data_IF_811073071323
#
_entry.id   IF_811073071323
#
_cell.length_a   1.000
_cell.length_b   1.000
_cell.length_c   1.000
_cell.angle_alpha   90.00
_cell.angle_beta   90.00
_cell.angle_gamma   90.00
#
_symmetry.space_group_name_H-M   'P 1'
#
loop_
_entity.id
_entity.type
_entity.pdbx_description
1 polymer ?
#
# COMPACT_ATOMS: atom_id res chain seq x y z
N UNK A 1 30.64 -16.17 -11.53
CA UNK A 1 30.07 -14.64 -11.83
C UNK A 1 29.45 -14.28 -10.68
N UNK A 2 30.50 -13.35 -9.85
CA UNK A 2 29.65 -12.42 -8.77
C UNK A 2 28.62 -11.62 -9.58
N UNK A 3 27.47 -11.82 -9.21
CA UNK A 3 26.48 -10.87 -9.55
C UNK A 3 26.52 -9.54 -9.27
N UNK A 4 26.65 -8.60 -9.79
CA UNK A 4 26.88 -7.05 -9.03
C UNK A 4 25.51 -7.07 -7.82
N UNK A 5 25.70 -6.37 -6.87
CA UNK A 5 24.38 -6.81 -5.55
C UNK A 5 23.83 -5.53 -6.19
N UNK A 6 22.57 -6.64 -6.98
CA UNK A 6 21.03 -5.81 -7.37
C UNK A 6 20.75 -4.95 -6.29
N UNK A 7 20.51 -3.59 -6.46
CA UNK A 7 19.70 -2.81 -5.58
C UNK A 7 18.98 -3.73 -5.15
N UNK A 8 18.37 -3.82 -3.63
CA UNK A 8 17.44 -3.79 -2.96
C UNK A 8 16.07 -3.70 -3.36
N UNK A 9 15.50 -4.71 -3.78
CA UNK A 9 13.87 -4.03 -5.02
C UNK A 9 12.64 -5.02 -3.67
N UNK A 10 11.49 -4.33 -3.83
CA UNK A 10 10.62 -4.68 -3.29
C UNK A 10 9.45 -5.67 -4.07
N UNK A 11 8.47 -6.28 -3.76
CA UNK A 11 7.51 -6.86 -4.22
C UNK A 11 6.58 -6.84 -3.96
N UNK A 12 4.82 -7.07 -4.25
CA UNK A 12 3.75 -6.95 -3.80
C UNK A 12 2.78 -8.28 -4.32
N UNK A 13 2.39 -9.44 -3.63
CA UNK A 13 1.66 -10.48 -3.94
C UNK A 13 0.21 -9.73 -3.93
N UNK A 14 -0.40 -10.11 -5.28
CA UNK A 14 -2.37 -10.43 -5.44
C UNK A 14 -2.81 -11.48 -5.35
N UNK A 15 -3.99 -11.42 -5.53
CA UNK A 15 -4.76 -12.89 -5.37
C UNK A 15 -4.51 -13.97 -4.29
N UNK A 16 -3.95 -13.85 -3.42
CA UNK A 16 -3.07 -14.20 -2.10
C UNK A 16 -2.05 -14.94 -2.81
N UNK A 17 -0.84 -14.65 -4.04
CA UNK A 17 0.18 -15.35 -4.17
C UNK A 17 1.04 -14.34 -2.46
N UNK A 18 1.88 -14.98 -2.54
CA UNK A 18 2.60 -15.06 -1.17
C UNK A 18 1.90 -14.65 0.15
N UNK A 19 0.68 -14.88 0.34
CA UNK A 19 -0.14 -15.12 1.60
C UNK A 19 0.19 -15.78 2.77
N UNK A 20 -0.28 -15.23 4.46
CA UNK A 20 0.70 -14.32 4.42
C UNK A 20 2.02 -14.86 4.64
N UNK A 21 3.42 -13.84 5.27
CA UNK A 21 4.32 -13.98 5.59
C UNK A 21 5.15 -15.77 4.81
N UNK A 22 4.85 -16.22 3.74
CA UNK A 22 5.50 -16.47 2.86
C UNK A 22 6.62 -16.06 2.34
N UNK A 23 6.27 -14.91 2.06
CA UNK A 23 7.45 -13.85 1.44
C UNK A 23 8.62 -13.73 2.70
N UNK A 24 8.95 -13.68 4.03
CA UNK A 24 9.67 -13.87 4.82
C UNK A 24 10.26 -15.47 4.68
N UNK A 25 10.06 -16.23 4.79
CA UNK A 25 10.02 -17.37 4.65
C UNK A 25 11.74 -17.52 3.26
N UNK A 26 11.10 -16.96 2.11
CA UNK A 26 11.96 -16.53 0.93
C UNK A 26 13.06 -15.44 1.03
N UNK A 27 12.83 -14.63 2.51
CA UNK A 27 13.82 -13.72 2.00
C UNK A 27 13.18 -12.55 0.88
N UNK A 28 11.79 -12.51 0.81
CA UNK A 28 11.34 -11.74 -0.81
C UNK A 28 11.13 -10.74 0.25
N UNK A 29 11.86 -9.67 -0.21
CA UNK A 29 10.78 -7.87 1.05
C UNK A 29 9.69 -7.69 -0.10
N UNK A 30 8.52 -7.89 1.27
CA UNK A 30 7.23 -8.01 0.46
C UNK A 30 6.69 -6.59 1.33
N UNK A 31 6.09 -5.54 0.49
CA UNK A 31 5.72 -4.34 0.60
C UNK A 31 4.54 -4.89 1.70
N UNK A 32 3.53 -5.74 1.73
CA UNK A 32 2.86 -5.85 2.69
C UNK A 32 3.11 -6.50 3.99
N UNK A 33 4.76 -6.23 3.92
CA UNK A 33 5.45 -6.65 5.59
C UNK A 33 6.15 -5.19 5.62
N UNK A 34 6.24 -4.30 5.07
CA UNK A 34 6.82 -3.03 5.88
C UNK A 34 6.57 -3.01 7.03
N UNK A 35 5.06 -2.98 7.70
CA UNK A 35 4.80 -2.75 9.02
C UNK A 35 5.66 -3.29 10.33
N UNK A 36 6.76 -2.74 10.23
CA UNK A 36 7.04 -2.52 12.01
C UNK A 36 6.17 -1.63 13.18
N UNK A 37 5.45 -2.14 13.27
CA UNK A 37 5.18 -1.73 14.34
C UNK A 37 4.16 -0.70 14.66
N UNK A 38 4.46 0.85 14.18
CA UNK A 38 3.53 1.73 14.29
C UNK A 38 2.28 1.28 13.08
N UNK A 39 1.26 0.96 12.98
CA UNK A 39 0.19 0.70 12.40
C UNK A 39 -0.74 1.79 11.49
N UNK A 40 -0.98 3.01 12.10
CA UNK A 40 -1.73 3.77 11.53
C UNK A 40 -1.62 4.63 10.65
N UNK A 41 -0.20 5.14 10.66
CA UNK A 41 0.45 6.38 9.59
C UNK A 41 0.48 5.25 8.32
N UNK A 42 1.15 3.94 8.15
CA UNK A 42 1.48 3.17 7.16
C UNK A 42 0.13 2.77 6.20
N UNK A 43 -0.91 2.52 7.24
CA UNK A 43 -2.20 2.51 7.11
C UNK A 43 -2.68 3.28 6.32
N UNK A 44 -2.64 4.26 6.92
CA UNK A 44 -3.61 5.86 6.16
C UNK A 44 -2.99 5.81 4.93
N UNK A 45 -1.41 5.69 4.81
CA UNK A 45 -0.62 5.77 4.01
C UNK A 45 -1.21 4.70 2.50
N UNK A 46 -1.24 3.77 2.78
CA UNK A 46 -1.84 2.53 1.95
C UNK A 46 -3.54 2.52 1.47
N UNK A 47 -4.09 2.96 2.70
CA UNK A 47 -5.33 3.08 2.37
C UNK A 47 -5.85 4.40 1.49
N UNK A 48 -5.44 5.76 1.66
CA UNK A 48 -5.03 6.76 0.26
C UNK A 48 -5.46 6.26 -0.80
N UNK A 49 -4.66 5.02 -1.64
CA UNK A 49 -4.30 4.22 -3.00
C UNK A 49 -4.83 2.96 -2.65
N UNK A 50 -5.99 2.54 -2.00
CA UNK A 50 -6.29 1.37 -1.51
C UNK A 50 -7.66 1.20 -1.02
N UNK A 51 -8.60 0.54 -1.53
CA UNK A 51 -10.16 0.77 -1.13
C UNK A 51 -9.80 0.12 0.38
N UNK A 52 -9.54 -0.75 0.84
CA UNK A 52 -9.41 -1.45 2.33
C UNK A 52 -8.57 -2.33 2.52
N UNK A 53 -7.74 -1.41 3.74
CA UNK A 53 -6.87 -2.18 4.60
C UNK A 53 -7.65 -3.22 5.70
N UNK A 54 -7.94 -4.37 5.51
CA UNK A 54 -8.75 -4.98 6.84
C UNK A 54 -7.30 -5.36 7.73
N UNK A 55 -8.17 -5.05 9.01
CA UNK A 55 -7.04 -5.57 9.88
C UNK A 55 -5.85 -4.75 10.13
N UNK A 56 -5.39 -3.87 9.56
CA UNK A 56 -4.33 -3.48 9.12
C UNK A 56 -3.31 -3.64 8.68
N UNK A 57 -3.45 -5.10 7.97
CA UNK A 57 -2.63 -5.18 6.72
C UNK A 57 -3.22 -5.06 5.55
N UNK A 58 -1.83 -5.49 4.32
CA UNK A 58 -1.96 -5.08 3.32
C UNK A 58 -2.35 -7.29 2.53
N UNK A 59 -3.71 -7.43 2.22
CA UNK A 59 -3.48 -8.84 2.23
C UNK A 59 -3.55 -9.14 0.91
N UNK A 60 -3.26 -8.60 -0.48
CA UNK A 60 -3.93 -8.89 -1.45
C UNK A 60 -4.85 -9.30 -2.02
N UNK A 61 -5.92 -8.58 -1.57
CA UNK A 61 -7.47 -8.87 -1.78
C UNK A 61 -7.92 -7.50 -2.60
N UNK A 62 -7.60 -6.23 -1.61
CA UNK A 62 -7.59 -5.38 -1.75
C UNK A 62 -7.61 -4.64 -3.56
N UNK A 63 -8.63 -3.58 -3.66
CA UNK A 63 -8.21 -2.52 -4.92
C UNK A 63 -7.89 -2.05 -4.65
N UNK A 64 -6.31 -1.66 -6.36
CA UNK A 64 -5.15 -0.93 -5.74
C UNK A 64 -5.40 -0.26 -7.07
N UNK A 65 -5.19 1.26 -6.82
CA UNK A 65 -4.71 1.99 -7.69
C UNK A 65 -3.52 1.52 -8.37
N UNK A 66 -3.37 1.29 -9.42
CA UNK A 66 -2.00 0.71 -9.73
C UNK A 66 -1.49 1.87 -10.67
N UNK A 67 -1.88 3.42 -10.39
CA UNK A 67 -1.22 4.78 -11.07
C UNK A 67 -0.82 5.79 -9.92
N UNK A 68 -1.26 5.05 -8.27
CA UNK A 68 -0.96 5.29 -7.12
C UNK A 68 0.72 5.28 -7.06
N UNK A 69 1.41 6.61 -6.22
CA UNK A 69 2.79 6.53 -6.15
C UNK A 69 3.12 6.09 -4.82
N UNK A 70 2.14 4.66 -4.48
CA UNK A 70 3.02 3.84 -3.92
C UNK A 70 3.44 2.78 -4.15
N UNK A 71 3.45 2.44 -5.14
CA UNK A 71 4.24 1.68 -5.47
C UNK A 71 5.93 1.76 -6.10
N UNK A 72 5.80 2.94 -6.22
CA UNK A 72 6.98 3.94 -6.48
C UNK A 72 7.76 4.39 -4.98
N UNK A 73 6.87 4.91 -4.14
CA UNK A 73 7.72 5.09 -2.87
C UNK A 73 7.93 3.79 -2.20
N UNK A 74 7.26 2.80 -2.28
CA UNK A 74 7.58 1.45 -1.66
C UNK A 74 8.85 0.33 -2.34
N UNK A 75 9.25 1.39 -3.65
CA UNK A 75 10.13 0.18 -4.32
C UNK A 75 9.94 -0.68 -4.60
N UNK A 76 8.69 -1.03 -5.01
CA UNK A 76 7.84 -2.41 -6.09
C UNK A 76 8.30 -2.29 -7.19
N UNK A 77 9.44 -3.55 -7.40
CA UNK A 77 9.15 -3.88 -8.80
C UNK A 77 8.80 -4.45 -9.15
N UNK A 78 8.00 -5.66 -9.04
CA UNK A 78 7.81 -6.60 -8.68
C UNK A 78 6.57 -6.99 -8.38
N UNK A 79 5.37 -7.04 -9.49
CA UNK A 79 3.95 -7.74 -8.81
C UNK A 79 3.73 -8.42 -9.65
N UNK A 80 2.97 -9.79 -8.15
CA UNK A 80 2.91 -10.98 -8.76
C UNK A 80 1.64 -11.70 -8.51
N UNK A 81 0.57 -11.33 -9.22
CA UNK A 81 -0.70 -12.22 -9.51
C UNK A 81 -1.14 -13.44 -10.16
N UNK A 82 -2.08 -14.30 -9.91
CA UNK A 82 -3.02 -15.21 -10.85
C UNK A 82 -3.80 -14.69 -11.65
N UNK A 83 -4.32 -13.64 -11.75
CA UNK A 83 -5.08 -12.58 -12.55
C UNK A 83 -4.25 -11.51 -13.33
N UNK A 84 -4.61 -10.96 -14.77
CA UNK A 84 -4.10 -10.15 -15.23
C UNK A 84 -4.35 -8.78 -14.75
N UNK A 85 -3.00 -7.62 -14.08
CA UNK A 85 -3.65 -7.02 -13.76
C UNK A 85 -4.71 -5.81 -14.51
N UNK A 86 -4.63 -5.91 -15.34
CA UNK A 86 -6.35 -5.30 -15.88
C UNK A 86 -7.61 -5.73 -15.55
N UNK A 87 -7.56 -7.06 -14.81
CA UNK A 87 -8.73 -7.34 -14.72
C UNK A 87 -8.40 -7.55 -13.25
N UNK A 88 -7.91 -7.25 -12.20
CA UNK A 88 -7.45 -7.51 -10.39
C UNK A 88 -8.61 -6.94 -9.29
N UNK A 89 -9.62 -5.80 -9.93
CA UNK A 89 -10.36 -4.87 -8.97
C UNK A 89 -11.44 -5.32 -8.31
N UNK A 90 -11.30 -7.03 -8.42
CA UNK A 90 -12.59 -7.05 -7.48
C UNK A 90 -13.19 -8.76 -7.57
N UNK A 91 -12.34 -9.33 -6.81
CA UNK A 91 -12.30 -10.75 -6.43
C UNK A 91 -13.08 -11.08 -5.15
N UNK A 92 -13.21 -10.07 -4.44
CA UNK A 92 -14.29 -10.17 -2.66
C UNK A 92 -15.28 -9.25 -3.00
N UNK A 93 -15.52 -8.27 -4.15
CA UNK A 93 -16.49 -7.16 -3.84
C UNK A 93 -17.77 -7.64 -3.34
N UNK A 94 -17.95 -9.06 -3.22
CA UNK A 94 -19.78 -9.25 -3.13
C UNK A 94 -19.65 -9.34 -1.69
N UNK A 95 -19.21 -9.13 -1.01
CA UNK A 95 -19.00 -9.60 0.59
C UNK A 95 -19.28 -8.52 1.34
N UNK A 96 -19.69 -7.47 0.59
CA UNK A 96 -19.48 -6.06 1.45
C UNK A 96 -20.81 -4.92 0.94
N UNK A 97 -21.33 -5.35 -0.44
CA UNK A 97 -22.53 -4.63 -0.62
C UNK A 97 -23.35 -4.86 0.45
N UNK A 98 -23.65 -4.24 1.17
CA UNK A 98 -25.43 -4.06 2.35
C UNK A 98 -26.36 -3.74 1.35
N UNK A 99 -27.36 -5.44 0.90
CA UNK A 99 -28.13 -5.07 -0.14
C UNK A 99 -29.25 -5.49 0.12
N UNK A 100 -30.29 -4.71 -0.01
CA UNK A 100 -31.73 -4.61 0.15
C UNK A 100 -32.32 -5.25 -0.90
N UNK A 101 -33.29 -6.11 -0.66
CA UNK A 101 -34.01 -7.56 -0.37
C UNK A 101 -33.25 -8.42 -1.21
N UNK A 102 -33.47 -9.48 -0.77
CA UNK A 102 -32.90 -11.05 -1.60
C UNK A 102 -31.78 -11.53 -2.44
N UNK A 103 -30.48 -11.54 -1.93
CA UNK A 103 -29.29 -11.13 -2.71
C UNK A 103 -29.13 -12.59 -1.93
N UNK A 104 -28.89 -13.40 -3.19
CA UNK A 104 -27.55 -14.82 -2.90
C UNK A 104 -26.18 -14.76 -3.68
N UNK A 105 -25.20 -15.26 -2.67
CA UNK A 105 -23.70 -15.29 -3.35
C UNK A 105 -23.10 -16.30 -3.51
N UNK A 106 -23.31 -16.59 -4.66
CA UNK A 106 -22.62 -18.14 -5.53
C UNK A 106 -21.32 -17.79 -5.28
N UNK A 107 -19.99 -19.16 -5.34
CA UNK A 107 -18.87 -19.61 -4.74
C UNK A 107 -18.30 -18.14 -6.03
N UNK A 108 -18.53 -18.03 -7.05
CA UNK A 108 -17.75 -17.20 -7.79
C UNK A 108 -18.32 -15.90 -8.68
N UNK A 109 -20.39 -15.80 -8.52
CA UNK A 109 -20.80 -14.21 -9.12
C UNK A 109 -22.00 -14.26 -8.25
N UNK A 110 -21.91 -12.74 -8.23
CA UNK A 110 -23.56 -12.10 -7.35
C UNK A 110 -24.63 -12.08 -8.18
N UNK A 111 -25.27 -13.38 -7.36
CA UNK A 111 -26.43 -13.22 -7.55
C UNK A 111 -27.47 -12.28 -7.33
N UNK A 112 -27.96 -11.23 -7.49
CA UNK A 112 -28.74 -10.37 -7.22
C UNK A 112 -30.75 -10.62 -7.64
N UNK A 113 -31.45 -11.30 -6.58
CA UNK A 113 -32.41 -11.87 -6.85
C UNK A 113 -33.42 -10.85 -6.87
N UNK A 114 -33.89 -9.97 -7.55
CA UNK A 114 -35.03 -8.69 -7.27
C UNK A 114 -36.50 -9.13 -7.79
N UNK A 115 -36.93 -9.30 -6.62
CA UNK A 115 -37.84 -9.64 -6.33
C UNK A 115 -39.57 -8.80 -6.66
N UNK A 116 -39.20 -7.28 -6.16
CA UNK A 116 -39.62 -6.02 -6.53
C UNK A 116 -39.53 -4.70 -7.51
N UNK A 117 -40.20 -4.84 -7.75
CA UNK A 117 -40.05 -3.21 -8.74
C UNK A 117 -39.51 -2.10 -8.36
N UNK A 118 -38.53 -1.33 -8.18
CA UNK A 118 -37.89 0.10 -7.90
C UNK A 118 -36.66 0.13 -6.70
N UNK A 119 -35.79 -0.98 -6.55
CA UNK A 119 -34.58 -1.05 -5.99
C UNK A 119 -33.26 -0.90 -6.27
N UNK A 120 -32.92 0.32 -5.67
CA UNK A 120 -31.19 0.38 -5.53
C UNK A 120 -30.66 -0.30 -5.37
N UNK A 121 -29.61 -1.38 -5.88
CA UNK A 121 -29.15 -2.89 -5.81
C UNK A 121 -27.62 -2.45 -4.94
N UNK A 122 -26.63 -1.73 -5.26
CA UNK A 122 -25.66 -1.33 -4.80
C UNK A 122 -24.91 0.26 -5.23
N UNK A 123 -24.21 0.90 -3.88
CA UNK A 123 -22.91 1.57 -4.39
C UNK A 123 -21.99 1.33 -4.73
N UNK A 124 -21.03 1.29 -5.24
CA UNK A 124 -19.00 0.97 -5.29
C UNK A 124 -18.64 2.26 -5.42
N UNK A 125 -17.78 2.24 -4.72
CA UNK A 125 -16.54 3.67 -4.70
C UNK A 125 -15.89 3.12 -5.95
N UNK A 126 -15.18 4.12 -6.74
CA UNK A 126 -14.42 3.76 -7.41
C UNK A 126 -13.19 4.65 -7.58
N UNK A 127 -12.25 4.14 -7.68
CA UNK A 127 -10.81 4.26 -7.29
C UNK A 127 -10.33 5.87 -8.31
N UNK A 128 -9.81 7.02 -8.20
CA UNK A 128 -9.31 7.88 -8.72
C UNK A 128 -8.97 7.53 -10.45
N UNK A 129 -8.31 6.24 -10.51
CA UNK A 129 -7.86 6.09 -11.52
C UNK A 129 -8.92 5.39 -12.66
N UNK A 130 -9.87 4.75 -12.19
CA UNK A 130 -10.98 4.27 -12.80
C UNK A 130 -11.47 5.46 -13.40
N UNK A 131 -11.75 4.82 -14.77
CA UNK A 131 -12.98 5.77 -16.04
C UNK A 131 -14.25 4.92 -16.54
N UNK A 132 -14.30 3.49 -15.80
CA UNK A 132 -15.79 2.85 -16.18
C UNK A 132 -15.58 1.38 -15.16
N UNK A 133 -16.62 0.73 -15.74
CA UNK A 133 -16.71 -0.50 -15.09
C UNK A 133 -17.19 -1.69 -15.44
N UNK A 134 -16.60 -3.05 -16.63
CA UNK A 134 -17.02 -4.36 -17.24
C UNK A 134 -17.25 -5.14 -16.37
N UNK A 135 -18.45 -5.43 -16.59
CA UNK A 135 -18.56 -7.01 -15.69
C UNK A 135 -19.95 -7.68 -16.57
N UNK A 136 -20.03 -9.39 -16.37
CA UNK A 136 -20.85 -9.76 -17.24
C UNK A 136 -22.28 -9.71 -16.54
N UNK A 137 -23.36 -9.54 -17.21
CA UNK A 137 -25.03 -9.87 -16.60
C UNK A 137 -25.63 -10.82 -17.31
N UNK A 138 -26.68 -10.95 -16.94
CA UNK A 138 -28.19 -12.04 -17.42
C UNK A 138 -28.72 -11.88 -16.67
N UNK A 139 -30.21 -11.38 -17.69
CA UNK A 139 -31.21 -11.97 -16.72
C UNK A 139 -32.76 -13.08 -17.10
N UNK A 140 -32.84 -13.51 -16.58
CA UNK A 140 -34.06 -14.82 -16.64
C UNK A 140 -35.11 -14.39 -17.54
N UNK A 141 -35.25 -12.99 -17.23
CA UNK A 141 -36.75 -12.20 -17.71
C UNK A 141 -35.96 -11.40 -18.33
N UNK A 142 -36.43 -10.76 -19.86
CA UNK A 142 -36.40 -9.33 -20.19
C UNK A 142 -36.25 -7.88 -18.62
N UNK A 143 -35.17 -7.63 -18.93
CA UNK A 143 -34.43 -6.33 -17.41
C UNK A 143 -33.90 -5.76 -18.07
N UNK A 144 -34.57 -4.58 -17.54
CA UNK A 144 -33.64 -2.98 -18.02
C UNK A 144 -32.46 -2.86 -16.86
N UNK A 145 -31.44 -2.74 -17.04
CA UNK A 145 -30.24 -2.78 -16.33
C UNK A 145 -29.62 -1.05 -16.59
N UNK A 146 -30.10 0.02 -15.42
CA UNK A 146 -29.49 1.35 -15.57
C UNK A 146 -28.78 1.02 -14.57
N UNK A 147 -27.38 2.30 -14.76
CA UNK A 147 -26.38 2.40 -14.29
C UNK A 147 -26.24 4.15 -13.89
N UNK A 148 -26.06 4.53 -13.07
CA UNK A 148 -25.72 5.66 -13.01
C UNK A 148 -23.90 5.67 -12.70
N UNK A 149 -22.92 7.10 -13.18
CA UNK A 149 -22.24 7.12 -12.52
C UNK A 149 -21.72 9.09 -11.91
N UNK A 150 -22.12 9.04 -10.80
CA UNK A 150 -22.08 9.97 -10.36
C UNK A 150 -23.30 11.04 -10.39
N UNK A 151 -23.55 12.60 -10.59
CA UNK A 151 -24.14 13.29 -10.99
C UNK A 151 -24.77 13.46 -12.31
N UNK A 152 -24.84 12.92 -13.35
CA UNK A 152 -25.50 13.29 -14.55
C UNK A 152 -25.44 12.30 -15.52
N UNK A 153 -24.60 10.98 -15.63
CA UNK A 153 -24.15 10.01 -16.66
C UNK A 153 -24.81 8.86 -16.18
N UNK A 154 -26.06 8.60 -16.89
CA UNK A 154 -26.74 7.25 -16.52
C UNK A 154 -26.64 6.57 -17.93
N UNK A 155 -25.74 5.34 -17.94
CA UNK A 155 -25.92 4.24 -19.51
C UNK A 155 -27.20 3.09 -19.01
N UNK A 156 -27.96 2.85 -19.74
CA UNK A 156 -28.93 1.82 -19.53
C UNK A 156 -28.92 0.33 -20.29
N UNK A 157 -28.47 -0.96 -20.11
CA UNK A 157 -28.63 -2.00 -21.18
C UNK A 157 -29.68 -3.37 -20.54
N UNK A 158 -30.11 -3.61 -21.59
CA UNK A 158 -31.24 -4.57 -21.95
C UNK A 158 -30.22 -5.98 -21.66
N UNK A 159 -31.00 -6.41 -20.70
CA UNK A 159 -30.50 -7.72 -20.22
C UNK A 159 -31.55 -8.96 -20.68
N UNK A 160 -30.33 -10.05 -21.37
CA UNK A 160 -31.34 -10.90 -21.84
C UNK A 160 -30.59 -12.53 -21.07
N UNK A 161 -31.30 -13.51 -20.96
CA UNK A 161 -31.30 -14.68 -20.72
C UNK A 161 -29.75 -15.56 -20.96
N UNK A 162 -29.07 -14.97 -21.50
CA UNK A 162 -27.52 -15.14 -21.95
C UNK A 162 -26.55 -14.23 -21.05
N UNK A 163 -25.81 -14.49 -20.98
CA UNK A 163 -24.27 -13.66 -20.14
C UNK A 163 -23.69 -12.23 -21.25
N UNK A 164 -23.92 -11.68 -21.01
CA UNK A 164 -23.86 -10.44 -21.77
C UNK A 164 -22.62 -9.43 -21.22
N UNK A 165 -21.94 -9.02 -21.83
CA UNK A 165 -20.44 -8.29 -21.55
C UNK A 165 -21.05 -6.66 -21.39
N UNK A 166 -21.23 -6.25 -20.04
CA UNK A 166 -21.66 -4.72 -19.91
C UNK A 166 -20.21 -4.39 -19.49
N UNK A 167 -20.48 -2.73 -20.17
CA UNK A 167 -19.26 -1.94 -20.15
C UNK A 167 -19.87 -0.62 -19.93
N UNK A 168 -19.42 0.31 -18.65
CA UNK A 168 -20.11 1.27 -18.25
C UNK A 168 -18.88 2.52 -18.23
N UNK A 169 -18.87 3.42 -19.14
CA UNK A 169 -17.78 4.58 -18.80
C UNK A 169 -18.52 5.32 -17.54
N UNK A 170 -17.38 5.98 -17.06
CA UNK A 170 -17.41 6.83 -16.18
C UNK A 170 -16.83 7.81 -15.92
N UNK A 171 -17.22 8.98 -16.93
CA UNK A 171 -16.55 10.34 -16.91
C UNK A 171 -16.18 11.07 -15.25
N UNK A 172 -15.35 10.66 -14.85
CA UNK A 172 -14.69 11.10 -13.26
C UNK A 172 -13.94 11.92 -13.55
N UNK A 173 -14.31 13.51 -14.30
CA UNK A 173 -14.15 14.52 -13.57
C UNK A 173 -13.99 14.66 -11.98
N UNK A 174 -13.35 14.49 -11.22
CA UNK A 174 -13.33 14.67 -9.85
C UNK A 174 -15.00 14.33 -8.79
N UNK A 175 -15.61 13.17 -9.52
CA UNK A 175 -16.53 12.19 -8.25
C UNK A 175 -15.90 11.14 -7.89
N UNK A 176 -15.21 11.53 -6.49
CA UNK A 176 -15.48 10.29 -5.55
C UNK A 176 -16.47 9.26 -5.10
N UNK A 177 -17.32 9.83 -5.31
CA UNK A 177 -18.58 8.95 -5.44
C UNK A 177 -19.24 8.23 -6.85
N UNK A 178 -18.79 7.32 -7.28
CA UNK A 178 -19.81 6.59 -8.50
C UNK A 178 -20.13 5.66 -7.46
N UNK A 179 -21.46 5.78 -8.33
CA UNK A 179 -22.94 4.30 -7.27
C UNK A 179 -23.47 4.27 -8.30
N UNK A 180 -23.21 3.16 -8.75
CA UNK A 180 -24.33 2.02 -9.76
C UNK A 180 -25.30 1.87 -9.46
N UNK A 181 -26.33 2.54 -9.71
CA UNK A 181 -27.83 2.59 -9.31
C UNK A 181 -28.30 2.03 -10.63
N UNK A 182 -28.90 0.25 -10.12
CA UNK A 182 -29.28 -0.24 -10.96
C UNK A 182 -31.11 -0.37 -10.56
N UNK A 183 -31.62 0.06 -11.41
CA UNK A 183 -33.04 0.25 -11.49
C UNK A 183 -33.58 -0.44 -12.48
N UNK A 184 -34.80 -1.15 -12.26
CA UNK A 184 -35.38 -2.25 -12.96
C UNK A 184 -36.74 -2.15 -13.77
N UNK A 185 -36.55 -2.09 -14.89
CA UNK A 185 -38.02 -2.25 -15.67
C UNK A 185 -38.78 -3.80 -16.30
N UNK A 186 -39.00 -4.42 -15.42
CA UNK A 186 -39.00 -5.60 -16.09
C UNK A 186 -40.43 -6.84 -15.09
N UNK A 187 -41.11 -7.17 -15.31
CA UNK A 187 -42.62 -8.06 -14.73
C UNK A 187 -41.79 -8.68 -13.73
N UNK A 188 -42.51 -9.03 -12.42
CA UNK A 188 -43.00 -9.35 -11.45
C UNK A 188 -41.52 -10.77 -11.31
N UNK A 189 -40.38 -10.43 -10.43
CA UNK A 189 -39.70 -12.24 -10.20
C UNK A 189 -38.70 -11.74 -10.97
N UNK A 190 -37.77 -11.27 -11.90
CA UNK A 190 -36.95 -10.83 -12.82
C UNK A 190 -35.71 -11.29 -11.64
N UNK A 191 -34.71 -12.55 -12.13
CA UNK A 191 -33.58 -12.58 -11.64
C UNK A 191 -32.66 -12.06 -12.42
N UNK A 192 -31.19 -11.17 -12.10
CA UNK A 192 -30.25 -10.82 -12.80
C UNK A 192 -28.99 -11.49 -11.75
N UNK A 193 -28.33 -12.09 -12.80
CA UNK A 193 -26.91 -12.39 -12.68
C UNK A 193 -26.19 -11.66 -12.18
N UNK A 194 -25.05 -11.34 -11.99
CA UNK A 194 -23.78 -10.08 -12.33
C UNK A 194 -22.51 -10.98 -11.77
N UNK A 195 -21.34 -11.22 -12.97
CA UNK A 195 -20.54 -11.87 -12.96
C UNK A 195 -19.15 -10.83 -13.40
N UNK A 196 -18.15 -11.43 -12.53
CA UNK A 196 -16.29 -10.68 -13.25
C UNK A 196 -16.40 -9.34 -13.60
N UNK A 197 -17.03 -8.45 -12.57
CA UNK A 197 -17.26 -7.42 -12.69
C UNK A 197 -15.58 -6.55 -12.50
N UNK A 198 -14.94 -5.70 -12.78
CA UNK A 198 -13.94 -5.32 -13.13
C UNK A 198 -13.65 -3.42 -13.04
N UNK A 199 -13.14 -2.74 -12.67
CA UNK A 199 -13.06 -1.36 -13.21
C UNK A 199 -12.18 -1.33 -14.46
N UNK A 200 -12.86 -0.66 -15.18
CA UNK A 200 -11.93 -0.09 -16.35
C UNK A 200 -10.99 1.47 -16.26
N UNK A 201 -9.69 0.72 -16.83
CA UNK A 201 -8.76 2.44 -16.75
C UNK A 201 -8.78 3.07 -18.05
N UNK A 202 -8.57 4.08 -17.94
CA UNK A 202 -8.10 5.21 -19.07
C UNK A 202 -7.14 4.56 -19.92
N UNK A 203 -7.32 4.51 -21.50
CA UNK A 203 -6.11 4.17 -22.27
C UNK A 203 -5.27 5.49 -21.47
N UNK A 204 -3.68 5.02 -21.06
CA UNK A 204 -2.80 6.55 -20.70
C UNK A 204 -3.04 6.54 -19.52
N UNK A 205 -2.89 5.60 -18.75
CA UNK A 205 -2.86 6.10 -17.00
C UNK A 205 -1.96 4.68 -16.46
N UNK A 206 -1.02 4.79 -16.15
CA UNK A 206 0.68 4.49 -15.75
C UNK A 206 0.44 2.42 -15.72
N UNK A 207 -0.22 2.08 -16.08
CA UNK A 207 -0.26 0.52 -16.29
C UNK A 207 0.48 -0.10 -17.44
N UNK A 208 1.00 0.79 -18.21
CA UNK A 208 1.64 0.65 -19.06
C UNK A 208 3.16 0.30 -18.44
N UNK A 209 3.22 1.00 -17.29
CA UNK A 209 4.89 0.78 -16.37
C UNK A 209 5.27 -0.92 -16.09
N UNK A 210 3.76 -1.21 -15.86
CA UNK A 210 3.56 -2.82 -15.68
C UNK A 210 4.30 -3.65 -16.66
N UNK A 211 5.48 -4.55 -17.08
CA UNK A 211 5.37 -5.29 -18.37
C UNK A 211 5.66 -6.66 -17.42
N UNK A 212 4.42 -7.10 -17.98
CA UNK A 212 4.33 -9.17 -18.11
C UNK A 212 5.90 -9.15 -18.47
N UNK A 213 6.54 -9.88 -17.39
CA UNK A 213 8.20 -10.20 -17.67
C UNK A 213 7.65 -11.91 -17.41
N UNK A 214 7.16 -12.91 -17.14
CA UNK A 214 6.76 -14.17 -16.95
C UNK A 214 5.50 -14.55 -16.44
N UNK A 215 4.82 -15.73 -17.18
CA UNK A 215 3.57 -15.98 -17.43
C UNK A 215 3.37 -17.56 -17.53
N UNK A 216 2.75 -17.94 -16.44
CA UNK A 216 2.95 -19.61 -16.85
C UNK A 216 2.10 -19.80 -15.44
N UNK A 217 2.89 -20.60 -14.40
CA UNK A 217 1.70 -20.89 -12.90
C UNK A 217 1.66 -19.21 -12.64
N UNK A 218 1.86 -18.59 -12.43
CA UNK A 218 1.92 -17.30 -12.53
C UNK A 218 2.53 -16.03 -13.11
N UNK A 219 2.17 -14.61 -13.09
CA UNK A 219 2.13 -13.50 -13.72
C UNK A 219 3.12 -12.67 -12.61
N UNK A 220 3.88 -12.32 -13.59
CA UNK A 220 4.58 -11.42 -12.77
C UNK A 220 4.78 -10.21 -13.83
N UNK A 221 4.96 -8.99 -12.90
CA UNK A 221 4.82 -7.81 -13.89
C UNK A 221 5.89 -7.22 -13.39
N UNK A 222 6.65 -6.53 -14.23
CA UNK A 222 7.86 -5.12 -13.75
C UNK A 222 7.58 -3.79 -13.91
N UNK A 223 7.45 -3.16 -12.81
CA UNK A 223 7.27 -1.62 -12.68
C UNK A 223 8.50 -0.75 -12.85
N UNK A 224 8.55 -0.60 -14.29
CA UNK A 224 9.82 0.60 -14.91
C UNK A 224 9.85 1.29 -14.22
N UNK A 225 9.17 1.85 -13.29
CA UNK A 225 8.64 3.35 -12.35
C UNK A 225 9.50 3.36 -11.33
N UNK A 226 9.43 1.91 -10.66
CA UNK A 226 10.23 1.66 -9.21
C UNK A 226 11.09 2.79 -8.89
N UNK A 227 10.94 3.49 -8.02
CA UNK A 227 11.91 4.44 -7.44
C UNK A 227 12.95 3.70 -6.81
N UNK A 228 14.11 3.99 -6.62
CA UNK A 228 15.12 3.31 -5.94
C UNK A 228 15.17 3.38 -4.38
N UNK A 229 15.01 2.46 -3.47
CA UNK A 229 14.74 2.38 -2.23
C UNK A 229 15.54 3.95 -1.46
N UNK A 230 16.62 4.11 -1.96
CA UNK A 230 17.03 5.34 -1.38
C UNK A 230 17.60 6.31 -2.53
N UNK A 231 17.51 7.62 -2.15
CA UNK A 231 18.35 8.40 -3.12
C UNK A 231 18.55 10.22 -2.30
N UNK A 232 19.37 11.12 -2.83
CA UNK A 232 19.28 12.53 -2.39
C UNK A 232 18.52 13.43 -3.32
N UNK A 233 17.47 13.78 -2.45
CA UNK A 233 16.94 14.62 -3.01
C UNK A 233 17.15 16.08 -2.45
N UNK A 234 17.33 17.16 -3.60
CA UNK A 234 17.75 18.09 -3.98
C UNK A 234 16.19 19.13 -3.32
N UNK A 235 15.49 19.06 -4.03
CA UNK A 235 13.66 19.51 -3.67
C UNK A 235 13.64 19.27 -2.39
N UNK A 236 12.20 19.76 -1.67
CA UNK A 236 11.35 19.35 -0.96
C UNK A 236 10.43 20.43 -1.02
N UNK A 237 8.89 19.58 -0.12
CA UNK A 237 7.91 20.25 0.01
C UNK A 237 7.12 20.62 1.92
N UNK A 238 7.12 21.64 2.33
CA UNK A 238 6.63 22.04 3.71
C UNK A 238 5.41 21.91 3.45
N UNK A 239 4.37 20.72 4.59
CA UNK A 239 3.36 20.76 4.82
C UNK A 239 2.71 21.14 6.35
N UNK A 240 1.69 21.67 6.55
CA UNK A 240 1.20 22.18 7.63
C UNK A 240 0.54 20.55 8.69
N UNK A 241 0.30 19.92 8.12
CA UNK A 241 -0.61 18.93 8.48
C UNK A 241 0.02 17.35 7.67
N UNK A 242 -0.75 16.41 8.29
CA UNK A 242 -0.09 15.30 7.54
C UNK A 242 -1.16 14.99 6.52
N UNK A 243 -2.71 15.43 6.95
CA UNK A 243 -3.78 15.34 5.95
C UNK A 243 -3.70 16.21 4.54
N UNK A 244 -2.93 17.17 4.82
CA UNK A 244 -2.64 18.28 3.60
C UNK A 244 -1.36 17.45 2.61
N UNK A 245 -0.44 17.25 2.90
CA UNK A 245 0.57 16.31 2.77
C UNK A 245 -0.20 15.01 2.05
N UNK A 246 -0.63 14.21 2.89
CA UNK A 246 -1.40 12.93 2.29
C UNK A 246 -2.09 12.75 1.17
N UNK A 247 -3.23 14.31 0.90
CA UNK A 247 -3.66 14.45 -0.54
C UNK A 247 -2.97 14.99 -1.39
N UNK A 248 -2.20 15.66 -1.27
CA UNK A 248 -1.35 16.23 -2.16
C UNK A 248 -0.80 14.74 -2.92
N UNK A 249 -0.01 13.83 -2.28
CA UNK A 249 0.48 12.81 -2.94
C UNK A 249 -0.68 11.97 -3.10
N UNK A 250 -2.01 11.70 -3.07
CA UNK A 250 -2.50 11.29 -3.65
C UNK A 250 -2.88 11.87 -5.47
N UNK A 251 -3.01 13.19 -5.02
CA UNK A 251 -3.64 13.92 -6.33
C UNK A 251 -2.02 14.34 -7.26
N UNK A 252 -1.57 13.41 -6.61
CA UNK A 252 0.11 13.53 -7.81
C UNK A 252 0.26 14.75 -8.30
N UNK A 253 0.57 15.61 -7.13
CA UNK A 253 0.94 17.22 -8.18
C UNK A 253 2.01 17.23 -7.74
N UNK A 254 3.23 16.47 -7.04
CA UNK A 254 4.67 16.45 -6.76
C UNK A 254 5.42 15.33 -7.60
N UNK A 255 6.46 14.96 -8.11
CA UNK A 255 7.13 14.42 -8.99
C UNK A 255 7.91 13.79 -7.83
N UNK A 256 7.87 13.03 -7.06
CA UNK A 256 8.67 12.54 -5.57
C UNK A 256 9.64 11.45 -6.33
N UNK A 257 9.66 11.71 -7.54
CA UNK A 257 11.32 10.90 -7.30
C UNK A 257 12.39 11.99 -7.20
N UNK A 258 11.99 13.30 -7.38
CA UNK A 258 12.84 14.48 -7.54
C UNK A 258 12.33 15.47 -5.94
N UNK A 259 11.08 15.37 -5.32
CA UNK A 259 10.88 16.06 -4.01
C UNK A 259 10.72 15.22 -2.78
N UNK A 260 11.38 15.57 -1.57
CA UNK A 260 10.57 14.98 -0.78
C UNK A 260 9.59 15.89 -0.05
N UNK A 261 8.68 15.50 0.23
CA UNK A 261 7.71 15.99 1.18
C UNK A 261 7.29 15.33 3.10
N UNK A 262 7.46 16.78 3.28
CA UNK A 262 8.18 17.52 4.86
C UNK A 262 6.80 18.05 5.60
N UNK A 263 6.53 17.28 6.74
CA UNK A 263 6.09 17.94 7.75
C UNK A 263 6.99 19.21 8.70
N UNK A 264 8.13 18.18 9.12
CA UNK A 264 9.36 18.74 10.09
C UNK A 264 9.51 19.89 8.97
N UNK A 265 9.97 21.36 9.84
CA UNK A 265 10.29 22.34 9.59
C UNK A 265 12.01 22.17 9.41
N UNK A 266 12.85 22.77 8.06
CA UNK A 266 14.55 22.65 7.78
C UNK A 266 14.44 23.92 7.92
N UNK A 267 15.47 23.81 8.52
CA UNK A 267 16.36 25.10 8.76
C UNK A 267 16.71 25.48 7.30
N UNK A 268 15.96 26.54 6.80
CA UNK A 268 15.82 27.12 5.24
C UNK A 268 16.89 27.96 5.12
N UNK A 269 17.80 28.15 5.77
CA UNK A 269 19.51 28.61 5.69
C UNK A 269 19.98 27.39 5.30
N UNK A 270 20.27 26.44 6.00
CA UNK A 270 21.01 25.26 5.75
C UNK A 270 20.66 24.43 4.76
N UNK A 271 19.67 24.37 3.96
CA UNK A 271 19.31 23.76 2.56
C UNK A 271 18.70 25.05 1.54
N UNK A 272 19.44 25.31 0.51
CA UNK A 272 18.93 25.42 -0.61
C UNK A 272 17.99 24.43 -1.67
N UNK A 273 16.94 24.59 -1.43
CA UNK A 273 16.13 23.98 -3.02
C UNK A 273 16.83 24.04 -4.25
N UNK A 274 16.54 23.00 -4.85
CA UNK A 274 17.49 22.67 -6.30
C UNK A 274 16.57 21.32 -7.40
N UNK A 275 15.51 22.20 -8.30
CA UNK A 275 15.43 21.19 -9.12
C UNK A 275 16.08 20.33 -10.30
N UNK A 276 16.78 19.81 -9.64
CA UNK A 276 17.67 18.87 -10.51
C UNK A 276 17.52 17.61 -10.15
N UNK A 277 18.39 16.39 -11.29
CA UNK A 277 18.23 15.25 -10.83
C UNK A 277 18.35 14.44 -8.99
N UNK A 278 18.09 13.25 -8.91
CA UNK A 278 18.72 13.12 -7.34
C UNK A 278 19.70 12.01 -7.52
N UNK A 279 20.92 12.54 -6.61
CA UNK A 279 21.88 11.87 -6.80
C UNK A 279 21.82 10.03 -6.13
N UNK A 280 21.88 9.03 -6.88
CA UNK A 280 21.67 7.80 -6.48
C UNK A 280 22.37 7.27 -5.59
N UNK A 281 22.29 6.31 -4.54
CA UNK A 281 23.05 5.59 -3.77
C UNK A 281 22.95 4.32 -3.68
N UNK A 282 24.29 4.04 -3.07
CA UNK A 282 24.50 2.72 -2.93
C UNK A 282 23.73 2.13 -1.26
N UNK A 283 23.17 1.24 -1.44
CA UNK A 283 22.92 0.57 -0.14
C UNK A 283 23.03 -0.66 0.15
N UNK A 284 23.63 -0.86 1.27
CA UNK A 284 24.43 -2.18 1.88
C UNK A 284 23.32 -2.52 3.26
N UNK A 285 22.75 -3.52 2.79
CA UNK A 285 22.10 -3.98 4.32
C UNK A 285 23.10 -4.41 5.30
N UNK A 286 23.26 -4.33 6.50
CA UNK A 286 24.05 -4.92 6.92
C UNK A 286 23.67 -5.99 7.58
N UNK A 287 22.19 -6.01 8.21
CA UNK A 287 21.40 -6.81 9.07
C UNK A 287 19.80 -6.54 8.90
N UNK A 288 18.62 -7.03 9.72
CA UNK A 288 17.48 -6.73 9.90
C UNK A 288 17.47 -5.01 10.96
N UNK A 289 18.50 -5.05 11.77
CA UNK A 289 18.07 -3.60 12.67
C UNK A 289 19.62 -2.41 11.89
N UNK A 290 19.90 -2.68 11.10
CA UNK A 290 20.93 -1.99 10.52
C UNK A 290 21.47 -2.29 8.96
N UNK A 291 21.25 -0.50 8.56
CA UNK A 291 21.40 0.17 6.82
C UNK A 291 22.35 0.94 7.08
N UNK A 292 23.57 0.47 5.97
CA UNK A 292 24.25 1.82 5.48
C UNK A 292 24.15 1.67 4.43
N UNK A 293 24.10 3.32 3.88
CA UNK A 293 24.04 3.76 2.61
C UNK A 293 24.99 4.62 2.32
N UNK A 294 25.71 4.71 1.57
CA UNK A 294 27.09 5.31 0.69
C UNK A 294 26.38 6.30 -0.54
N UNK A 295 26.00 8.06 -0.59
CA UNK A 295 25.96 8.64 -1.25
C UNK A 295 27.16 9.72 -1.50
N UNK A 296 27.60 9.67 -2.71
CA UNK A 296 28.39 11.37 -3.36
C UNK A 296 27.25 12.13 -3.82
N UNK A 297 27.20 13.44 -2.69
CA UNK A 297 25.81 14.27 -2.95
C UNK A 297 26.31 15.24 -3.71
N UNK A 298 26.03 15.88 -4.75
CA UNK A 298 25.84 17.03 -5.65
C UNK A 298 26.20 18.33 -4.85
N UNK A 299 24.64 18.36 -4.28
CA UNK A 299 24.92 19.22 -3.58
C UNK A 299 24.44 19.03 -1.76
N UNK A 300 24.05 20.16 -0.89
CA UNK A 300 23.52 19.78 0.26
C UNK A 300 21.81 18.79 0.04
N UNK A 301 21.42 18.26 0.60
CA UNK A 301 20.61 17.13 0.31
C UNK A 301 19.41 16.39 1.18
N UNK A 302 18.46 15.90 1.16
CA UNK A 302 18.00 15.07 1.60
C UNK A 302 18.05 13.62 0.85
N UNK A 303 18.86 12.81 1.36
CA UNK A 303 18.45 11.29 1.65
C UNK A 303 17.45 10.93 1.93
N UNK A 304 16.45 10.64 1.06
CA UNK A 304 14.95 9.52 1.51
C UNK A 304 15.53 7.90 1.37
N UNK A 305 14.57 7.31 2.47
CA UNK A 305 14.96 5.97 2.69
C UNK A 305 13.42 5.52 2.42
N UNK A 306 13.18 4.46 1.53
CA UNK A 306 11.77 4.22 1.27
C UNK A 306 11.29 2.90 2.33
N UNK A 307 11.88 3.21 3.93
CA UNK A 307 11.55 3.02 4.94
C UNK A 307 11.00 3.75 5.80
N UNK A 308 9.89 2.82 6.44
CA UNK A 308 8.60 3.12 7.90
C UNK A 308 9.43 4.24 8.52
N UNK A 309 9.40 5.36 8.85
CA UNK A 309 9.90 6.26 10.26
C UNK A 309 9.17 5.56 11.56
N UNK A 310 10.24 4.71 12.04
CA UNK A 310 9.66 4.53 13.34
C UNK A 310 10.27 4.64 14.40
N UNK A 311 9.38 5.12 15.95
CA UNK A 311 10.50 5.44 17.04
C UNK A 311 11.68 4.12 17.58
N UNK A 312 12.58 4.96 17.82
CA UNK A 312 13.87 4.22 18.51
C UNK A 312 14.71 3.79 16.69
N UNK A 313 14.72 4.08 15.87
CA UNK A 313 16.03 4.03 14.72
C UNK A 313 16.66 5.78 14.81
N UNK A 314 17.99 5.05 14.94
CA UNK A 314 18.83 6.67 14.99
C UNK A 314 19.49 6.53 13.67
N UNK A 315 19.77 7.57 13.32
CA UNK A 315 20.74 7.82 11.81
C UNK A 315 22.30 8.23 12.36
N UNK A 316 23.28 7.73 11.82
CA UNK A 316 24.55 8.36 12.35
C UNK A 316 24.85 8.70 10.57
N UNK A 317 25.07 10.22 10.68
CA UNK A 317 25.86 10.45 9.14
C UNK A 317 27.13 10.85 9.64
N UNK A 318 28.16 10.07 8.61
CA UNK A 318 29.84 10.54 8.59
C UNK A 318 30.30 10.25 10.61
N UNK A 319 29.75 8.93 11.14
CA UNK A 319 29.86 8.69 12.20
C UNK A 319 29.02 9.64 13.59
N UNK A 320 28.30 10.96 12.65
CA UNK A 320 27.62 11.55 13.78
C UNK A 320 25.85 11.45 14.10
N UNK A 321 25.45 11.73 14.97
CA UNK A 321 23.79 11.23 15.23
C UNK A 321 23.76 12.43 14.76
N UNK A 322 22.43 12.24 13.28
CA UNK A 322 21.76 13.03 12.76
C UNK A 322 20.17 12.91 12.86
N UNK A 323 19.54 13.82 13.43
CA UNK A 323 18.04 14.22 12.85
C UNK A 323 17.27 13.00 12.13
N UNK A 324 16.56 12.14 12.55
CA UNK A 324 15.62 11.48 11.36
C UNK A 324 14.74 12.43 11.13
N UNK A 325 14.07 13.03 9.35
CA UNK A 325 12.93 13.56 9.14
C UNK A 325 11.93 12.38 8.94
N UNK A 326 10.44 13.22 9.19
CA UNK A 326 9.29 11.97 7.99
C UNK A 326 9.57 12.58 6.84
N UNK A 327 9.44 11.78 6.24
CA UNK A 327 9.65 12.29 4.72
C UNK A 327 8.32 11.43 3.83
N UNK A 328 7.66 11.91 2.89
CA UNK A 328 6.76 11.43 2.11
C UNK A 328 5.20 10.75 3.08
N UNK A 329 5.08 10.99 3.81
CA UNK A 329 3.68 10.83 5.00
C UNK A 329 4.53 9.71 6.19
N UNK A 330 5.39 8.49 5.68
CA UNK A 330 5.69 7.55 6.48
C UNK A 330 7.13 7.43 6.59
N UNK A 331 7.68 7.41 5.23
CA UNK A 331 8.99 7.24 5.08
C UNK A 331 10.12 8.26 6.05
N UNK A 332 11.49 8.09 5.59
CA UNK A 332 12.68 8.86 6.82
C UNK A 332 13.24 9.18 5.37
N UNK A 333 13.92 10.46 6.01
CA UNK A 333 15.07 10.99 5.53
C UNK A 333 16.12 11.94 6.44
N UNK A 334 17.38 12.10 6.07
CA UNK A 334 18.42 12.73 7.00
C UNK A 334 19.34 13.47 5.91
N UNK A 335 19.45 14.53 6.53
CA UNK A 335 19.95 15.56 5.99
C UNK A 335 21.41 15.20 5.68
N UNK A 336 21.92 15.35 4.43
CA UNK A 336 23.12 14.79 3.73
C UNK A 336 24.17 15.95 3.28
N UNK A 337 25.43 16.25 3.36
CA UNK A 337 26.06 17.50 2.86
C UNK A 337 26.47 16.85 1.38
N UNK A 338 27.42 18.26 0.66
CA UNK A 338 28.13 17.98 -0.66
C UNK A 338 28.63 17.06 -0.94
N UNK A 339 29.20 15.98 -1.24
CA UNK A 339 30.30 15.20 -1.51
C UNK A 339 30.06 13.81 -0.90
N UNK A 340 30.89 13.01 -0.42
CA UNK A 340 30.66 11.38 -0.04
C UNK A 340 30.20 11.58 1.29
N UNK A 341 28.94 10.91 1.51
CA UNK A 341 28.67 10.39 2.81
C UNK A 341 27.92 9.07 3.23
N UNK A 342 28.36 8.70 4.21
CA UNK A 342 28.58 7.53 4.87
C UNK A 342 26.49 7.83 5.82
N UNK A 343 25.72 6.90 5.78
CA UNK A 343 24.80 7.19 6.30
C UNK A 343 24.15 5.60 6.68
N UNK A 344 24.13 5.66 8.37
CA UNK A 344 24.13 4.29 8.95
C UNK A 344 22.66 4.58 9.56
N UNK A 345 21.65 4.05 9.47
CA UNK A 345 20.59 4.02 10.08
C UNK A 345 20.88 2.71 10.96
N UNK A 346 20.45 2.91 12.57
CA UNK A 346 20.67 2.12 13.32
C UNK A 346 19.41 1.67 14.15
N UNK A 347 18.27 0.23 14.23
CA UNK A 347 17.25 0.22 15.29
C UNK A 347 17.46 -0.26 16.81
N UNK A 348 17.60 0.73 17.79
CA UNK A 348 17.86 0.72 19.06
C UNK A 348 17.16 1.22 20.22
N UNK A 349 15.97 0.85 19.78
CA UNK A 349 14.63 1.46 20.90
C UNK A 349 15.25 0.83 22.44
N UNK A 350 15.14 2.22 22.99
CA UNK A 350 15.06 2.21 24.86
C UNK A 350 13.84 1.37 25.18
N UNK A 351 13.10 0.61 24.60
CA UNK A 351 12.14 -0.59 25.16
C UNK A 351 13.17 -1.72 25.28
N UNK A 352 13.75 -1.91 24.73
CA UNK A 352 14.78 -3.51 25.01
C UNK A 352 16.17 -3.47 25.67
N UNK A 353 16.32 -2.48 26.17
CA UNK A 353 17.23 -1.80 27.47
C UNK A 353 16.49 -2.16 28.71
N UNK A 354 15.59 -0.81 28.71
CA UNK A 354 14.25 -1.10 29.75
C UNK A 354 13.98 -2.88 30.31
N UNK A 355 13.68 -3.20 29.15
CA UNK A 355 13.26 -4.83 29.23
C UNK A 355 14.18 -5.93 29.98
N UNK A 356 15.42 -5.89 29.39
CA UNK A 356 16.29 -6.11 29.91
C UNK A 356 16.86 -6.00 31.10
N UNK A 357 16.32 -4.67 31.84
CA UNK A 357 16.90 -4.43 33.14
C UNK A 357 15.65 -4.92 34.04
N UNK A 358 14.33 -5.06 33.66
CA UNK A 358 13.22 -5.74 34.55
C UNK A 358 13.69 -7.05 34.43
N UNK A 359 13.82 -7.78 33.32
CA UNK A 359 13.91 -8.97 33.54
C UNK A 359 15.06 -9.88 34.18
N UNK A 360 16.59 -8.74 34.64
CA UNK A 360 17.39 -9.25 35.07
C UNK A 360 17.32 -9.43 36.60
N UNK A 361 16.27 -8.14 36.90
CA UNK A 361 15.70 -7.37 38.49
C UNK A 361 14.52 -8.45 38.65
N UNK A 362 13.64 -8.97 37.89
CA UNK A 362 13.36 -10.13 38.35
C UNK A 362 13.82 -11.66 38.34
N UNK A 363 14.75 -12.19 37.63
CA UNK A 363 15.40 -12.88 38.06
C UNK A 363 16.14 -12.66 39.25
N UNK A 364 17.03 -11.63 39.66
CA UNK A 364 17.77 -11.56 41.13
C UNK A 364 16.66 -11.87 42.24
N UNK A 365 15.39 -10.99 42.01
CA UNK A 365 14.78 -11.34 43.00
C UNK A 365 13.95 -12.62 43.34
N UNK A 366 13.26 -13.84 41.91
CA UNK A 366 13.06 -14.84 42.30
C UNK A 366 14.52 -15.74 43.09
N UNK A 367 15.50 -15.56 42.28
CA UNK A 367 16.48 -15.96 42.93
C UNK A 367 17.12 -16.02 44.32
N UNK A 368 16.91 -14.47 45.01
CA UNK A 368 16.50 -14.09 46.22
C UNK A 368 15.88 -14.86 46.61
N UNK A 369 14.46 -15.06 46.91
CA UNK A 369 13.65 -15.60 47.25
C UNK A 369 13.56 -16.99 47.30
N UNK A 370 14.21 -17.72 46.20
CA UNK A 370 14.54 -19.10 46.37
C UNK A 370 15.89 -19.73 47.55
N UNK A 371 16.50 -19.09 47.14
CA UNK A 371 17.93 -19.01 48.17
C UNK A 371 17.71 -18.78 49.41
N UNK A 372 16.52 -17.77 49.96
CA UNK A 372 16.34 -17.72 51.46
C UNK A 372 15.37 -18.68 51.67
N UNK A 373 14.42 -19.30 50.56
CA UNK A 373 13.36 -20.35 51.10
C UNK A 373 14.61 -21.81 51.39
N UNK A 374 15.40 -21.90 50.41
CA UNK A 374 16.39 -23.15 51.20
C UNK A 374 17.08 -23.03 52.37
N UNK A 375 17.18 -21.80 52.00
CA UNK A 375 18.06 -21.23 53.37
C UNK A 375 17.17 -21.62 54.81
N UNK A 376 15.99 -21.46 54.99
CA UNK A 376 14.81 -21.17 55.82
C UNK A 376 14.82 -22.94 56.17
N UNK A 377 15.17 -23.84 54.83
CA UNK A 377 14.60 -24.93 55.42
C UNK A 377 15.92 -25.35 55.65
N UNK A 378 17.04 -25.49 55.60
CA UNK A 378 18.19 -26.18 55.73
C UNK A 378 18.36 -25.52 57.41
N UNK A 379 18.06 -24.86 57.66
CA UNK A 379 17.90 -24.25 59.05
C UNK A 379 16.78 -25.14 60.02
N UNK A 380 15.84 -25.63 59.83
CA UNK A 380 15.18 -25.99 60.11
C UNK A 380 15.30 -27.97 60.68
N UNK A 381 16.07 -28.02 59.65
CA UNK A 381 16.82 -29.57 59.66
C UNK A 381 17.76 -29.86 60.05
N UNK A 382 18.52 -28.81 60.58
CA UNK A 382 19.70 -28.83 61.61
C UNK A 382 19.33 -28.05 63.44
#
# INVERSE_FOLDING_TARGET
>A
MKKEPKDPFRVIGLDRVLFPNMASVFEIADVRLLDALVIERYKDFTSSFMDRVYGGHITGHENIDFNSSMFDLTNTRYVLSTDPIDSQMTSYFIRFARPKPNYIKEYKSLIAVIKEPGSTVFKIPVPPSANGLVFKARSQNTAELRISAGQGQSSSVSLKPEWQKVAVDANSEGNKELSFDFNLTAGQGAEIQIDQMVYRNIKGDRLDRFKLIYDDDILIYENKDALPRAFVAYNYEEFKDSSSLLNSMVEGKNDLSRTVLMEDQLDKKAFKKRKVEPTKVSVEQKGINSLKIVANSRFDGLLFLGDNFYPGWKALVNGKEAEIYRANYTFKAVRVRKGKNIVEFVYNPSSVSRGLIISIAGFLALAFIFGFSIFKTYKKSA
#
